data_IF_474175376469
#
_entry.id   IF_474175376469
#
_cell.length_a   1.000
_cell.length_b   1.000
_cell.length_c   1.000
_cell.angle_alpha   90.00
_cell.angle_beta   90.00
_cell.angle_gamma   90.00
#
_symmetry.space_group_name_H-M   'P 1'
#
loop_
_entity.id
_entity.type
_entity.pdbx_description
1 polymer ?
#
# COMPACT_ATOMS: atom_id res chain seq x y z
N UNK A 1 -8.08 3.71 -9.03
CA UNK A 1 -7.89 4.77 -8.55
C UNK A 1 -8.99 6.34 -8.96
N UNK A 2 -9.30 6.65 -8.67
CA UNK A 2 -10.89 7.86 -8.56
C UNK A 2 -10.52 8.87 -9.30
N UNK A 3 -8.91 9.28 -9.55
CA UNK A 3 -8.15 10.60 -10.23
C UNK A 3 -7.85 10.64 -11.89
N UNK A 4 -8.14 11.64 -12.13
CA UNK A 4 -7.51 11.79 -13.77
C UNK A 4 -6.66 12.26 -14.12
N UNK A 5 -5.42 11.58 -15.32
CA UNK A 5 -4.68 12.06 -15.76
C UNK A 5 -4.31 12.93 -16.15
N UNK A 6 -3.41 14.16 -16.08
CA UNK A 6 -2.40 15.42 -15.89
C UNK A 6 -1.11 15.22 -16.33
N UNK A 7 -0.61 15.91 -17.12
CA UNK A 7 0.77 16.69 -16.87
C UNK A 7 1.82 16.25 -15.69
N UNK A 8 0.98 16.00 -14.76
CA UNK A 8 2.18 16.01 -13.62
C UNK A 8 1.85 14.73 -11.99
N UNK A 9 0.87 14.49 -13.16
CA UNK A 9 -0.10 12.90 -12.56
C UNK A 9 -0.48 12.08 -12.92
N UNK A 10 0.44 10.62 -13.09
CA UNK A 10 -0.44 9.91 -14.01
C UNK A 10 -1.18 8.81 -13.08
N UNK A 11 -2.42 8.23 -13.44
CA UNK A 11 -3.19 7.55 -12.54
C UNK A 11 -3.09 6.65 -13.75
N UNK A 12 -3.35 4.89 -12.86
CA UNK A 12 -3.77 4.07 -13.78
C UNK A 12 -4.63 4.10 -14.83
N UNK A 13 -4.45 3.19 -15.91
CA UNK A 13 -5.69 3.80 -17.25
C UNK A 13 -6.98 3.08 -16.41
N UNK A 14 -7.76 3.67 -16.89
CA UNK A 14 -9.43 2.56 -16.35
C UNK A 14 -9.48 1.59 -17.30
N UNK A 15 -10.22 0.90 -16.90
CA UNK A 15 -11.00 -0.23 -17.45
C UNK A 15 -10.26 -1.29 -18.63
N UNK A 16 -8.43 -0.98 -17.87
CA UNK A 16 -7.46 -1.66 -17.86
C UNK A 16 -6.98 -2.63 -17.15
N UNK A 17 -7.43 -3.98 -17.65
CA UNK A 17 -6.51 -4.88 -16.12
C UNK A 17 -5.34 -4.42 -15.12
N UNK A 18 -5.55 -4.54 -13.37
CA UNK A 18 -4.67 -4.77 -13.13
C UNK A 18 -4.05 -5.85 -12.84
N UNK A 19 -2.86 -7.05 -13.37
CA UNK A 19 -2.66 -8.31 -12.77
C UNK A 19 -2.49 -8.61 -11.10
N UNK A 20 -2.88 -7.68 -10.45
CA UNK A 20 -2.44 -8.04 -9.01
C UNK A 20 -4.04 -8.72 -8.49
N UNK A 21 -4.84 -8.69 -9.29
CA UNK A 21 -6.00 -8.80 -8.96
C UNK A 21 -6.68 -10.29 -9.69
N UNK A 22 -6.05 -10.83 -10.73
CA UNK A 22 -6.46 -11.70 -11.13
C UNK A 22 -5.18 -13.00 -11.14
N UNK A 23 -4.07 -12.48 -10.83
CA UNK A 23 -3.03 -13.91 -10.62
C UNK A 23 -3.40 -14.73 -9.82
N UNK A 24 -4.64 -15.00 -9.29
CA UNK A 24 -5.15 -16.37 -8.61
C UNK A 24 -5.54 -17.07 -10.03
N UNK A 25 -5.07 -17.17 -11.21
CA UNK A 25 -5.98 -18.03 -12.01
C UNK A 25 -5.47 -18.25 -13.56
N UNK A 26 -4.64 -16.73 -14.00
CA UNK A 26 -4.01 -17.04 -15.56
C UNK A 26 -2.77 -16.59 -15.59
N UNK A 27 -1.93 -16.65 -16.07
CA UNK A 27 -0.26 -16.79 -16.52
C UNK A 27 -0.08 -16.53 -17.73
N UNK A 28 -1.04 -14.97 -17.98
CA UNK A 28 -0.81 -14.28 -19.36
C UNK A 28 -0.40 -13.22 -18.99
N UNK A 29 0.83 -13.08 -19.53
CA UNK A 29 1.31 -11.37 -19.86
C UNK A 29 1.05 -10.74 -20.07
N UNK A 30 1.35 -9.08 -19.75
CA UNK A 30 0.69 -8.10 -19.80
C UNK A 30 0.54 -8.12 -21.90
N UNK A 31 -0.78 -8.24 -22.29
CA UNK A 31 -1.13 -7.80 -23.95
C UNK A 31 -0.59 -6.53 -24.48
N UNK A 32 -1.20 -5.34 -23.62
CA UNK A 32 -0.85 -4.11 -23.75
C UNK A 32 -0.04 -2.70 -23.12
N UNK A 33 0.57 -1.95 -23.84
CA UNK A 33 1.76 -1.12 -22.85
C UNK A 33 0.84 -0.35 -21.64
N UNK A 34 -0.48 -0.36 -21.76
CA UNK A 34 -1.55 0.15 -20.93
C UNK A 34 -1.56 -0.71 -19.50
N UNK A 35 -2.09 -1.74 -19.58
CA UNK A 35 -1.49 -3.26 -18.62
C UNK A 35 -0.25 -3.16 -17.95
N UNK A 36 1.32 -2.97 -18.70
CA UNK A 36 2.00 -2.95 -18.43
C UNK A 36 2.36 -1.83 -17.30
N UNK A 37 2.22 -0.50 -17.49
CA UNK A 37 1.74 0.44 -16.69
C UNK A 37 0.99 0.75 -15.50
N UNK A 38 -0.22 -0.48 -15.69
CA UNK A 38 -0.91 -0.33 -14.23
C UNK A 38 -0.42 -1.25 -13.71
N UNK A 39 0.37 -2.77 -14.21
CA UNK A 39 0.95 -3.44 -12.94
C UNK A 39 2.00 -2.81 -13.07
N UNK A 40 3.14 -1.91 -13.31
CA UNK A 40 3.90 -1.25 -12.40
C UNK A 40 3.69 -0.10 -11.46
N UNK A 41 2.65 0.08 -11.92
CA UNK A 41 2.20 1.24 -10.95
C UNK A 41 1.40 0.47 -9.69
N UNK A 42 0.96 -0.48 -9.98
CA UNK A 42 0.02 -1.68 -8.98
C UNK A 42 1.65 -1.92 -8.11
N UNK A 43 2.12 -2.42 -8.67
CA UNK A 43 3.61 -3.40 -8.34
C UNK A 43 4.01 -2.14 -7.07
N UNK A 44 4.48 -1.18 -7.34
CA UNK A 44 4.93 0.06 -6.86
C UNK A 44 3.85 0.86 -5.66
N UNK A 45 2.57 0.77 -5.87
CA UNK A 45 1.73 0.97 -4.28
C UNK A 45 1.47 0.27 -3.80
N UNK A 46 1.55 -1.14 -3.91
CA UNK A 46 1.62 -2.33 -3.09
C UNK A 46 2.89 -2.45 -2.35
N UNK A 47 4.27 -2.46 -2.47
CA UNK A 47 5.67 -1.72 -1.74
C UNK A 47 5.21 -0.64 -0.73
N UNK A 48 4.99 0.32 -1.35
CA UNK A 48 4.53 1.87 -0.41
C UNK A 48 3.69 1.17 0.30
N UNK A 49 1.98 1.06 0.53
CA UNK A 49 1.27 0.34 1.27
C UNK A 49 1.68 -1.22 2.11
N UNK A 50 2.59 -1.39 1.56
CA UNK A 50 3.87 -2.40 3.16
C UNK A 50 4.05 -1.41 3.63
N UNK A 51 4.78 -1.13 3.31
CA UNK A 51 5.79 0.07 4.19
C UNK A 51 4.66 1.16 5.29
N UNK A 52 3.95 1.67 4.76
CA UNK A 52 3.02 2.34 6.06
C UNK A 52 1.96 1.26 6.51
N UNK A 53 1.67 -0.20 6.19
CA UNK A 53 1.51 -1.33 7.17
C UNK A 53 2.79 -1.44 8.43
N UNK A 54 3.77 -1.93 8.10
CA UNK A 54 4.91 -1.87 8.74
C UNK A 54 4.74 -1.03 9.79
N UNK A 55 5.03 0.34 9.19
CA UNK A 55 4.95 1.88 10.05
C UNK A 55 3.85 1.85 11.29
N UNK A 56 2.37 1.53 10.73
CA UNK A 56 1.36 1.61 11.76
C UNK A 56 1.69 0.45 12.74
N UNK A 57 1.62 -0.73 12.25
CA UNK A 57 2.34 -2.12 13.07
C UNK A 57 2.89 -1.52 14.33
N UNK A 58 4.61 -0.98 13.70
CA UNK A 58 5.47 -0.79 14.90
C UNK A 58 4.65 0.63 15.65
N UNK A 59 4.12 1.34 14.91
CA UNK A 59 3.73 2.76 15.70
C UNK A 59 2.22 3.04 16.08
N UNK A 60 1.36 2.95 17.03
CA UNK A 60 0.04 2.82 17.12
C UNK A 60 -0.65 4.01 17.25
N UNK A 61 0.42 4.59 17.34
CA UNK A 61 0.08 6.32 16.61
C UNK A 61 -0.44 6.77 15.20
N UNK A 62 0.14 5.97 14.52
CA UNK A 62 -0.24 5.97 13.10
C UNK A 62 -1.18 5.29 12.74
N UNK A 63 -1.98 4.49 13.11
CA UNK A 63 -3.37 3.96 13.37
C UNK A 63 -4.66 4.68 13.58
N UNK A 64 -4.28 5.84 14.04
CA UNK A 64 -5.28 6.56 14.23
C UNK A 64 -5.20 8.17 13.60
N UNK A 65 -5.96 8.95 13.70
CA UNK A 65 -5.89 10.13 13.33
C UNK A 65 -6.05 10.78 14.27
N UNK A 66 -5.57 11.17 15.09
CA UNK A 66 -5.27 12.03 16.71
C UNK A 66 -5.90 12.78 16.28
N UNK A 67 -6.60 14.15 17.06
CA UNK A 67 -7.24 15.86 16.98
C UNK A 67 -5.91 16.38 16.45
N UNK A 68 -4.54 16.07 15.95
CA UNK A 68 -3.70 16.95 16.57
C UNK A 68 -3.30 17.90 14.66
N UNK A 69 -2.83 19.08 14.86
CA UNK A 69 -2.74 19.92 13.77
C UNK A 69 -2.02 19.69 12.71
N UNK A 70 -1.85 19.77 11.05
CA UNK A 70 -1.22 19.08 10.07
C UNK A 70 0.08 19.15 10.20
N UNK A 71 0.48 20.34 11.17
CA UNK A 71 2.22 20.18 11.02
C UNK A 71 2.86 19.25 12.28
N UNK A 72 1.94 18.98 13.17
CA UNK A 72 2.33 17.89 14.59
C UNK A 72 2.28 16.60 13.66
N UNK A 73 1.08 16.20 13.03
CA UNK A 73 1.25 14.98 11.93
C UNK A 73 2.56 14.89 11.46
N UNK A 74 2.92 15.87 10.54
CA UNK A 74 4.13 15.48 9.73
C UNK A 74 5.75 15.27 10.25
N UNK A 75 5.26 16.13 11.88
CA UNK A 75 6.28 15.92 12.59
C UNK A 75 6.14 14.23 13.35
N UNK A 76 5.40 13.96 13.81
CA UNK A 76 5.23 12.36 13.87
C UNK A 76 5.47 11.57 13.34
N UNK A 77 5.18 11.50 12.07
CA UNK A 77 5.49 10.82 11.07
C UNK A 77 6.85 11.12 10.70
N UNK A 78 7.91 12.10 10.34
CA UNK A 78 9.03 12.31 10.55
C UNK A 78 9.76 11.38 11.55
N UNK A 79 9.02 11.73 13.06
CA UNK A 79 9.84 10.91 14.13
C UNK A 79 9.74 9.81 14.15
N UNK A 80 8.84 8.90 13.89
CA UNK A 80 8.75 7.82 13.47
C UNK A 80 9.58 6.95 12.47
N UNK A 81 9.92 7.68 11.47
CA UNK A 81 11.00 7.22 10.40
C UNK A 81 12.15 7.69 11.36
N UNK A 82 12.50 8.68 11.76
CA UNK A 82 13.89 8.88 12.05
C UNK A 82 14.37 7.61 13.30
N UNK A 83 12.99 7.31 14.21
CA UNK A 83 13.34 6.47 15.24
C UNK A 83 13.58 5.02 14.54
N UNK A 84 12.47 4.65 13.71
CA UNK A 84 12.86 3.11 13.22
C UNK A 84 14.29 2.92 12.36
N UNK A 85 14.90 4.00 11.72
CA UNK A 85 15.75 4.05 10.78
C UNK A 85 17.20 3.90 11.85
N UNK A 86 17.05 4.73 13.25
CA UNK A 86 17.95 4.65 14.10
C UNK A 86 17.87 3.01 14.70
N UNK A 87 16.98 2.47 14.91
CA UNK A 87 16.79 1.12 15.62
C UNK A 87 17.04 0.28 14.75
N UNK A 88 16.66 0.10 13.43
CA UNK A 88 17.40 -0.65 12.36
C UNK A 88 18.92 -0.66 12.72
N UNK A 89 19.34 0.73 12.71
CA UNK A 89 20.83 0.69 12.13
C UNK A 89 21.26 0.01 13.71
N UNK A 90 21.11 0.19 15.36
CA UNK A 90 21.41 0.16 16.22
C UNK A 90 21.23 -1.20 17.30
N UNK A 91 20.15 -1.63 16.43
CA UNK A 91 19.28 -2.66 17.43
C UNK A 91 19.21 -3.74 16.17
N UNK A 92 20.20 -5.04 16.44
CA UNK A 92 19.72 -6.52 15.48
C UNK A 92 19.01 -7.03 16.00
N UNK A 93 18.31 -7.36 17.15
CA UNK A 93 16.85 -8.14 17.05
C UNK A 93 15.60 -7.29 17.06
N UNK A 94 15.64 -6.15 16.40
CA UNK A 94 14.73 -5.13 15.49
C UNK A 94 13.97 -5.83 14.33
N UNK A 95 13.50 -7.66 14.69
CA UNK A 95 13.07 -8.29 13.29
C UNK A 95 11.73 -7.43 13.51
N UNK A 96 11.61 -7.39 12.15
CA UNK A 96 10.31 -7.25 11.76
C UNK A 96 9.26 -8.19 11.69
N UNK A 97 7.61 -8.14 12.29
CA UNK A 97 6.94 -9.17 11.91
C UNK A 97 6.62 -9.44 10.22
N UNK A 98 7.36 -10.34 9.22
CA UNK A 98 6.46 -10.47 8.25
C UNK A 98 5.32 -10.26 8.64
N UNK A 99 4.57 -9.22 7.83
CA UNK A 99 3.05 -9.79 7.76
C UNK A 99 2.81 -10.65 6.67
N UNK A 100 2.29 -12.06 6.58
CA UNK A 100 1.99 -12.98 6.40
C UNK A 100 0.75 -12.55 5.98
N UNK A 101 0.88 -12.94 4.19
CA UNK A 101 -0.32 -12.17 3.49
C UNK A 101 -1.14 -13.49 3.22
N UNK A 102 -1.66 -13.34 4.04
CA UNK A 102 -3.40 -13.86 4.17
C UNK A 102 -3.89 -13.25 2.84
N UNK A 103 -3.58 -13.34 1.77
CA UNK A 103 -5.20 -13.53 1.13
C UNK A 103 -6.58 -12.85 1.57
N UNK A 104 -6.44 -11.95 2.45
CA UNK A 104 -7.80 -10.61 2.91
C UNK A 104 -8.24 -9.81 2.36
N UNK A 105 -7.56 -9.28 0.91
CA UNK A 105 -8.29 -8.37 -0.18
C UNK A 105 -9.25 -9.86 -0.78
N UNK A 106 -8.92 -10.97 -0.88
CA UNK A 106 -10.17 -11.77 -1.21
C UNK A 106 -11.38 -11.98 -0.62
N UNK A 107 -11.53 -11.46 0.58
CA UNK A 107 -12.52 -12.19 1.83
C UNK A 107 -13.44 -10.77 2.52
N UNK A 108 -13.21 -9.88 2.01
CA UNK A 108 -13.93 -8.57 2.61
C UNK A 108 -15.28 -7.79 1.45
N UNK A 109 -15.67 -9.36 0.05
CA UNK A 109 -16.80 -9.50 -0.50
C UNK A 109 -17.26 -10.23 -0.68
N UNK A 110 -17.78 -11.14 0.30
CA UNK A 110 -18.94 -11.86 0.45
C UNK A 110 -19.72 -11.52 1.67
N UNK A 111 -20.96 -10.88 1.72
CA UNK A 111 -21.67 -10.79 2.32
C UNK A 111 -22.72 -9.30 2.22
N UNK A 112 -23.35 -9.56 1.02
CA UNK A 112 -24.04 -7.88 1.30
C UNK A 112 -25.34 -7.91 0.26
N UNK A 113 -26.09 -8.44 0.14
CA UNK A 113 -27.72 -8.19 -0.35
C UNK A 113 -28.19 -8.42 -1.25
N UNK A 114 -28.67 -9.77 -2.07
CA UNK A 114 -30.25 -9.70 -2.19
C UNK A 114 -30.84 -9.22 -3.26
N UNK A 115 -31.02 -9.37 -4.48
CA UNK A 115 -32.08 -9.74 -4.92
C UNK A 115 -32.28 -11.07 -5.86
#
# INVERSE_FOLDING_TARGET
>A
CGFANRRQFLAPYRGVRSYLQDLAGNGNDPGNENEFFNLRHASLRNVIERIFNIFKYRFTILKSAPPFPFKTHVEIVLTCVSLHNFLHKECRSDEFPIEEVSTLSSSLIVDGELE
#
